data_IF_842727776196
#
_entry.id   IF_842727776196
#
_cell.length_a   1.000
_cell.length_b   1.000
_cell.length_c   1.000
_cell.angle_alpha   90.00
_cell.angle_beta   90.00
_cell.angle_gamma   90.00
#
_symmetry.space_group_name_H-M   'P 1'
#
loop_
_entity.id
_entity.type
_entity.pdbx_description
1 polymer ?
#
# COMPACT_ATOMS: atom_id res chain seq x y z
N UNK A 1 66.80 40.03 14.52
CA UNK A 1 67.41 39.21 15.40
C UNK A 1 67.01 37.68 15.10
N UNK A 2 67.52 36.84 13.52
CA UNK A 2 68.27 35.68 14.01
C UNK A 2 67.27 34.29 14.32
N UNK A 3 66.63 33.86 13.11
CA UNK A 3 67.37 32.70 12.52
C UNK A 3 66.74 31.13 13.75
N UNK A 4 66.37 30.22 12.94
CA UNK A 4 67.18 29.35 12.29
C UNK A 4 66.37 27.85 12.06
N UNK A 5 65.80 27.39 10.70
CA UNK A 5 66.29 26.68 10.22
C UNK A 5 65.22 25.54 10.15
N UNK A 6 64.77 24.92 9.40
CA UNK A 6 65.31 24.04 8.35
C UNK A 6 64.77 22.97 7.54
N UNK A 7 64.75 22.97 6.32
CA UNK A 7 64.12 22.23 5.41
C UNK A 7 64.13 20.63 5.51
N UNK A 8 63.28 19.89 4.99
CA UNK A 8 63.36 18.23 4.65
C UNK A 8 62.17 17.52 4.23
N UNK A 9 61.95 16.49 3.30
CA UNK A 9 60.98 16.40 2.37
C UNK A 9 60.42 15.23 2.46
N UNK A 10 59.26 14.66 1.80
CA UNK A 10 58.98 13.75 1.59
C UNK A 10 58.69 12.40 2.26
N UNK A 11 57.02 12.04 1.94
CA UNK A 11 56.82 10.91 2.65
C UNK A 11 55.01 10.18 2.30
N UNK A 12 54.54 10.30 1.23
CA UNK A 12 53.42 9.86 1.18
C UNK A 12 52.67 8.67 1.81
N UNK A 13 51.46 8.52 2.27
CA UNK A 13 51.39 7.11 2.43
C UNK A 13 49.60 7.50 2.31
N UNK A 14 48.88 6.55 1.38
CA UNK A 14 47.39 7.16 0.95
C UNK A 14 47.01 6.42 2.13
N UNK A 15 45.45 7.33 2.66
CA UNK A 15 44.51 6.94 3.22
C UNK A 15 43.50 6.84 1.94
N UNK A 16 42.93 5.45 2.00
CA UNK A 16 41.59 4.99 1.79
C UNK A 16 40.34 5.81 2.25
N UNK A 17 39.20 6.33 1.31
CA UNK A 17 38.54 6.03 1.59
C UNK A 17 37.74 7.22 2.29
N UNK A 18 36.54 8.19 2.13
CA UNK A 18 35.47 8.56 2.99
C UNK A 18 35.05 9.81 2.25
N UNK A 19 33.79 9.97 2.00
CA UNK A 19 33.02 10.83 2.06
C UNK A 19 32.75 11.37 0.36
N UNK A 20 31.80 10.26 -0.52
CA UNK A 20 31.15 10.55 -1.49
C UNK A 20 29.70 11.08 -1.11
N UNK A 21 29.54 12.91 -1.73
CA UNK A 21 28.35 13.20 -1.01
C UNK A 21 26.80 12.56 -1.49
N UNK A 22 26.14 12.90 -0.75
CA UNK A 22 25.02 13.02 -0.41
C UNK A 22 24.12 13.90 -1.44
N UNK A 23 24.20 13.78 -2.81
CA UNK A 23 23.73 14.25 -3.40
C UNK A 23 22.30 13.98 -4.08
N UNK A 24 21.39 15.42 -3.69
CA UNK A 24 20.10 15.95 -4.39
C UNK A 24 18.91 14.94 -4.31
N UNK A 25 18.33 15.26 -2.96
CA UNK A 25 17.01 15.31 -3.25
C UNK A 25 16.02 16.27 -4.14
N UNK A 26 15.91 15.61 -5.18
CA UNK A 26 14.72 16.35 -6.39
C UNK A 26 13.50 15.87 -6.30
N UNK A 27 12.30 16.45 -6.11
CA UNK A 27 11.12 16.19 -5.90
C UNK A 27 10.49 15.36 -6.71
N UNK A 28 10.01 13.76 -6.90
CA UNK A 28 9.36 13.47 -7.71
C UNK A 28 7.60 13.19 -7.23
N UNK A 29 6.81 14.09 -6.74
CA UNK A 29 5.95 13.88 -6.02
C UNK A 29 4.60 13.10 -6.60
N UNK A 30 4.28 12.02 -6.70
CA UNK A 30 3.47 10.83 -7.07
C UNK A 30 3.65 9.86 -7.53
N UNK A 31 2.81 8.81 -6.67
CA UNK A 31 3.38 7.12 -6.68
C UNK A 31 4.62 6.77 -6.16
N UNK A 32 4.94 6.58 -5.35
CA UNK A 32 5.84 5.85 -4.27
C UNK A 32 5.83 4.55 -4.53
N UNK A 33 6.15 4.21 -6.02
CA UNK A 33 6.60 2.74 -5.85
C UNK A 33 7.97 2.76 -5.42
N UNK A 34 8.53 2.05 -4.46
CA UNK A 34 9.53 2.05 -3.36
C UNK A 34 10.10 3.09 -2.39
N UNK A 35 10.94 1.80 -1.67
CA UNK A 35 11.75 2.15 -0.75
C UNK A 35 11.60 3.43 0.74
N UNK A 36 10.85 3.12 1.76
CA UNK A 36 11.38 3.04 3.08
C UNK A 36 10.11 2.68 4.56
N UNK A 37 10.29 1.03 4.22
CA UNK A 37 9.41 0.67 5.75
C UNK A 37 10.34 -0.69 6.25
N UNK A 38 11.90 -0.15 6.12
CA UNK A 38 12.16 -1.16 7.48
C UNK A 38 13.58 -0.03 7.06
N UNK A 39 13.77 0.56 8.74
CA UNK A 39 14.70 1.81 8.55
C UNK A 39 16.29 1.25 8.33
N UNK A 40 17.06 2.17 8.13
CA UNK A 40 18.04 2.14 7.24
C UNK A 40 18.96 1.03 7.59
N UNK A 41 18.73 0.50 5.95
CA UNK A 41 19.20 -0.85 5.89
C UNK A 41 21.08 -0.60 5.47
N UNK A 42 21.65 0.20 6.38
CA UNK A 42 23.11 -0.04 6.49
C UNK A 42 23.01 -1.12 5.85
N UNK A 43 23.80 -1.61 4.23
CA UNK A 43 23.81 -2.55 3.65
C UNK A 43 24.03 -3.52 4.21
N UNK A 44 23.34 -4.35 4.97
CA UNK A 44 23.88 -5.95 5.43
C UNK A 44 24.42 -6.39 4.40
N UNK A 45 25.79 -6.33 3.89
CA UNK A 45 26.91 -6.97 3.04
C UNK A 45 26.53 -8.19 3.57
N UNK A 46 26.74 -9.19 3.44
CA UNK A 46 26.91 -10.53 4.17
C UNK A 46 28.24 -10.53 3.29
N UNK A 47 29.57 -10.61 4.31
CA UNK A 47 31.20 -10.77 3.80
C UNK A 47 30.57 -12.27 2.93
N UNK A 48 31.31 -12.62 1.50
CA UNK A 48 31.70 -13.22 0.89
C UNK A 48 32.71 -14.08 2.03
N UNK A 49 31.79 -15.10 2.65
CA UNK A 49 32.31 -16.09 3.64
C UNK A 49 33.68 -17.04 2.85
N UNK A 50 32.85 -18.65 2.73
CA UNK A 50 33.81 -19.50 2.18
C UNK A 50 33.80 -19.22 0.78
N UNK A 51 34.47 -19.43 0.22
CA UNK A 51 34.39 -19.34 -1.56
C UNK A 51 34.55 -20.60 -2.25
N UNK A 52 33.76 -21.54 -2.04
CA UNK A 52 34.06 -23.00 -3.11
C UNK A 52 34.78 -23.12 -4.33
N UNK A 53 35.52 -23.98 -4.35
CA UNK A 53 36.73 -24.24 -5.32
C UNK A 53 36.04 -24.19 -6.64
N UNK A 54 36.95 -23.16 -7.47
CA UNK A 54 36.06 -23.00 -8.69
C UNK A 54 36.21 -24.54 -9.57
N UNK A 55 35.21 -24.99 -10.36
CA UNK A 55 35.29 -25.92 -11.14
C UNK A 55 34.78 -25.01 -12.94
N UNK A 56 35.46 -25.53 -13.45
CA UNK A 56 34.97 -25.17 -14.76
C UNK A 56 33.83 -25.48 -15.52
N UNK A 57 33.06 -24.88 -15.88
CA UNK A 57 31.67 -25.14 -16.40
C UNK A 57 31.49 -25.71 -17.72
N UNK A 58 31.57 -27.10 -18.05
CA UNK A 58 31.75 -27.50 -19.45
C UNK A 58 30.53 -27.21 -20.21
N UNK A 59 30.63 -26.89 -21.63
CA UNK A 59 29.55 -26.64 -22.79
C UNK A 59 29.37 -25.20 -22.75
N UNK A 60 29.88 -24.30 -22.17
CA UNK A 60 29.56 -22.64 -22.61
C UNK A 60 30.01 -22.42 -24.28
N UNK A 61 29.46 -21.55 -24.38
CA UNK A 61 30.11 -21.11 -25.65
C UNK A 61 31.45 -20.15 -25.80
N UNK A 62 32.04 -20.65 -27.11
CA UNK A 62 33.37 -20.09 -27.45
C UNK A 62 33.62 -18.84 -26.98
N UNK A 63 34.24 -18.50 -25.75
CA UNK A 63 34.82 -16.87 -25.47
C UNK A 63 33.88 -16.53 -24.23
N UNK A 64 33.21 -17.39 -23.41
CA UNK A 64 32.77 -16.97 -22.57
C UNK A 64 34.01 -16.47 -21.52
N UNK A 65 33.81 -15.48 -20.72
CA UNK A 65 35.23 -15.57 -19.86
C UNK A 65 34.63 -16.22 -18.64
N UNK A 66 35.28 -17.27 -18.45
CA UNK A 66 35.57 -18.32 -17.69
C UNK A 66 35.74 -18.40 -16.58
N UNK A 67 36.75 -17.20 -16.33
CA UNK A 67 37.36 -16.83 -15.12
C UNK A 67 36.98 -15.53 -14.21
N UNK A 68 36.22 -15.33 -13.57
CA UNK A 68 36.93 -13.94 -12.99
C UNK A 68 38.05 -13.90 -11.98
N UNK A 69 38.56 -12.89 -12.02
CA UNK A 69 40.08 -12.74 -11.75
C UNK A 69 40.27 -11.71 -10.09
N UNK A 70 39.68 -11.55 -9.63
CA UNK A 70 39.58 -10.67 -7.93
C UNK A 70 40.39 -11.58 -6.83
N UNK A 71 40.97 -10.42 -6.17
CA UNK A 71 41.64 -11.04 -5.05
C UNK A 71 40.93 -11.94 -4.09
N UNK A 72 42.02 -12.80 -3.27
CA UNK A 72 41.66 -13.78 -2.80
C UNK A 72 41.68 -13.66 -1.11
N UNK A 73 40.29 -13.18 -0.50
CA UNK A 73 40.38 -13.35 0.84
C UNK A 73 39.05 -14.01 1.45
N UNK A 74 39.13 -15.29 2.33
CA UNK A 74 40.36 -16.11 2.60
C UNK A 74 40.48 -17.03 1.91
N UNK A 75 41.70 -18.14 2.59
CA UNK A 75 41.96 -18.59 1.48
C UNK A 75 41.06 -19.98 0.79
N UNK A 76 40.74 -20.67 0.07
CA UNK A 76 40.08 -21.62 -0.84
C UNK A 76 40.05 -22.66 0.79
N UNK A 77 38.66 -22.98 0.73
CA UNK A 77 38.52 -24.31 1.64
C UNK A 77 37.36 -24.97 0.57
N UNK A 78 38.19 -26.42 0.68
CA UNK A 78 37.27 -27.71 0.16
C UNK A 78 36.13 -27.80 1.15
N UNK A 79 34.96 -26.94 0.74
CA UNK A 79 33.88 -26.78 1.38
C UNK A 79 32.82 -27.51 0.49
N UNK A 80 32.28 -28.69 0.51
CA UNK A 80 31.48 -29.58 -0.49
C UNK A 80 30.32 -29.34 0.31
N UNK A 81 29.60 -28.71 0.16
CA UNK A 81 28.22 -28.23 0.51
C UNK A 81 27.52 -28.89 -0.41
N UNK A 82 26.14 -29.81 0.39
CA UNK A 82 24.98 -30.78 -0.50
C UNK A 82 24.32 -28.97 -0.76
N UNK A 83 24.29 -29.56 -2.25
CA UNK A 83 23.62 -28.68 -3.35
C UNK A 83 21.56 -29.53 -2.28
N UNK A 84 21.08 -28.41 -1.84
CA UNK A 84 20.26 -29.00 -1.97
C UNK A 84 19.18 -29.16 -2.91
N UNK A 85 18.50 -30.18 -2.99
CA UNK A 85 18.29 -31.11 -3.98
C UNK A 85 17.26 -30.45 -5.08
N UNK A 86 16.43 -29.49 -4.83
CA UNK A 86 15.34 -28.52 -5.01
C UNK A 86 15.21 -27.42 -4.53
N UNK A 87 14.55 -26.48 -4.90
CA UNK A 87 14.24 -25.38 -4.12
C UNK A 87 13.82 -24.35 -4.91
N UNK A 88 12.34 -24.46 -5.05
CA UNK A 88 11.24 -23.36 -5.70
C UNK A 88 11.19 -22.43 -4.63
N UNK A 89 10.97 -21.17 -5.65
CA UNK A 89 10.44 -20.13 -4.57
C UNK A 89 9.11 -20.11 -4.25
N UNK A 90 9.17 -20.01 -3.31
CA UNK A 90 7.96 -20.25 -2.50
C UNK A 90 6.73 -18.80 -2.13
N UNK A 91 5.69 -18.84 -1.89
CA UNK A 91 4.92 -17.48 -1.86
C UNK A 91 5.42 -16.79 -0.85
N UNK A 92 5.49 -17.87 0.36
CA UNK A 92 6.18 -17.14 1.74
C UNK A 92 7.50 -16.48 1.86
N UNK A 93 8.31 -16.19 0.47
CA UNK A 93 9.86 -15.86 0.80
C UNK A 93 9.60 -14.46 -0.34
N UNK A 94 8.17 -14.34 -1.01
CA UNK A 94 8.34 -12.94 -1.20
C UNK A 94 8.27 -11.84 -0.15
N UNK A 95 9.04 -10.90 -0.56
CA UNK A 95 8.90 -9.56 0.03
C UNK A 95 7.70 -8.61 -0.28
N UNK A 96 6.89 -8.14 0.14
CA UNK A 96 5.60 -7.42 0.14
C UNK A 96 5.31 -6.40 -0.47
N UNK A 97 7.08 -5.45 -0.76
CA UNK A 97 6.62 -4.57 -1.94
C UNK A 97 6.81 -5.31 -2.69
N UNK A 98 7.16 -6.61 -3.57
CA UNK A 98 7.46 -7.02 -4.50
C UNK A 98 5.77 -7.87 -4.74
N UNK A 99 5.33 -8.49 -3.55
CA UNK A 99 4.18 -9.11 -3.41
C UNK A 99 2.81 -8.60 -4.05
N UNK A 100 3.27 -7.42 -3.83
CA UNK A 100 1.89 -6.35 -4.37
C UNK A 100 2.17 -6.06 -5.91
N UNK A 101 3.33 -5.77 -6.80
CA UNK A 101 3.24 -5.55 -7.76
C UNK A 101 2.28 -6.50 -9.36
N UNK A 102 3.06 -8.43 -8.32
CA UNK A 102 1.61 -8.97 -9.32
C UNK A 102 0.50 -9.05 -9.29
N UNK A 103 -0.10 -8.70 -7.88
CA UNK A 103 -1.82 -8.83 -7.38
C UNK A 103 -2.28 -7.46 -8.34
N UNK A 104 -1.24 -5.92 -8.56
CA UNK A 104 -2.04 -4.75 -9.63
C UNK A 104 -1.60 -5.39 -10.43
N UNK A 105 -1.29 -6.55 -11.34
CA UNK A 105 -1.01 -6.83 -12.79
C UNK A 105 -2.68 -7.91 -12.79
N UNK A 106 -2.41 -9.03 -11.97
CA UNK A 106 -3.59 -9.96 -11.29
C UNK A 106 -5.37 -9.01 -11.43
N UNK A 107 -5.35 -8.11 -10.57
CA UNK A 107 -6.32 -6.84 -10.66
C UNK A 107 -6.67 -6.45 -11.59
N UNK A 108 -5.87 -6.16 -12.58
CA UNK A 108 -6.35 -5.16 -13.87
C UNK A 108 -6.59 -6.50 -14.78
N UNK A 109 -6.02 -7.80 -14.71
CA UNK A 109 -6.01 -8.51 -15.77
C UNK A 109 -7.67 -9.16 -15.83
N UNK A 110 -8.02 -9.61 -14.60
CA UNK A 110 -9.26 -10.03 -13.54
C UNK A 110 -9.90 -9.47 -14.17
N UNK A 111 -10.06 -8.04 -14.08
CA UNK A 111 -11.42 -7.01 -13.92
C UNK A 111 -10.84 -5.71 -15.07
N UNK A 112 -10.92 -6.94 -16.11
CA UNK A 112 -10.48 -5.64 -17.60
C UNK A 112 -11.48 -4.33 -17.88
N UNK A 113 -12.54 -4.60 -17.51
CA UNK A 113 -13.39 -3.37 -17.57
C UNK A 113 -13.49 -2.60 -16.28
N UNK A 114 -13.06 -2.59 -15.39
CA UNK A 114 -12.79 -1.46 -14.03
C UNK A 114 -12.89 -0.06 -14.26
N UNK A 115 -11.78 0.54 -15.65
CA UNK A 115 -11.59 1.78 -15.58
C UNK A 115 -12.87 2.31 -16.32
N UNK A 116 -14.00 1.63 -16.98
CA UNK A 116 -15.36 2.14 -16.96
C UNK A 116 -16.63 1.79 -16.53
N UNK A 117 -16.78 0.77 -15.07
CA UNK A 117 -17.27 0.54 -14.75
C UNK A 117 -17.28 0.99 -13.22
N UNK A 118 -15.97 1.05 -12.76
CA UNK A 118 -15.98 1.82 -11.35
C UNK A 118 -16.55 3.19 -10.90
N UNK A 119 -16.31 4.22 -11.72
CA UNK A 119 -17.13 5.47 -11.60
C UNK A 119 -17.51 5.68 -13.19
N UNK A 120 -18.65 6.74 -13.02
CA UNK A 120 -18.87 7.03 -14.35
C UNK A 120 -18.41 8.24 -14.50
N UNK A 121 -17.54 8.85 -15.89
CA UNK A 121 -17.16 9.72 -15.63
C UNK A 121 -17.37 10.50 -16.58
N UNK A 122 -19.19 10.62 -16.98
CA UNK A 122 -19.54 12.16 -17.50
C UNK A 122 -19.85 13.02 -17.11
N UNK A 123 -19.49 13.97 -17.73
CA UNK A 123 -20.10 15.69 -16.74
C UNK A 123 -21.18 15.41 -16.27
N UNK A 124 -21.41 15.88 -14.79
CA UNK A 124 -22.97 16.00 -13.90
C UNK A 124 -23.30 14.52 -13.77
N UNK A 125 -22.60 13.56 -14.55
CA UNK A 125 -22.66 12.24 -13.65
C UNK A 125 -22.89 11.97 -12.38
N UNK A 126 -23.56 10.80 -11.75
CA UNK A 126 -23.88 10.39 -10.94
C UNK A 126 -22.74 10.19 -9.60
N UNK A 127 -21.26 9.94 -10.48
CA UNK A 127 -20.06 9.76 -9.49
C UNK A 127 -19.16 11.03 -10.13
N UNK A 128 -19.67 12.29 -10.31
CA UNK A 128 -19.15 13.44 -10.59
C UNK A 128 -19.01 14.38 -9.54
N UNK A 129 -18.00 15.47 -9.30
CA UNK A 129 -18.20 16.06 -8.38
C UNK A 129 -18.85 16.82 -8.24
N UNK A 130 -19.33 18.57 -7.70
CA UNK A 130 -20.11 19.34 -7.66
C UNK A 130 -19.83 20.17 -8.51
N UNK A 131 -19.89 20.80 -9.84
CA UNK A 131 -19.35 21.59 -10.93
C UNK A 131 -19.94 22.90 -10.83
N UNK A 132 -21.24 23.21 -9.83
CA UNK A 132 -22.02 24.51 -10.08
C UNK A 132 -20.85 25.23 -8.82
N UNK A 133 -20.74 26.80 -9.66
CA UNK A 133 -19.65 27.68 -8.26
C UNK A 133 -20.73 27.82 -6.60
N UNK A 134 -21.92 28.04 -7.07
CA UNK A 134 -22.53 27.89 -5.30
C UNK A 134 -22.33 26.43 -4.82
N UNK A 135 -21.59 25.40 -5.25
CA UNK A 135 -21.77 23.93 -4.66
C UNK A 135 -20.37 24.01 -4.25
N UNK A 136 -19.41 24.36 -5.13
CA UNK A 136 -18.03 24.87 -4.71
C UNK A 136 -17.52 25.51 -3.64
N UNK A 137 -18.75 26.81 -3.76
CA UNK A 137 -18.45 27.85 -2.71
C UNK A 137 -19.00 27.08 -1.35
N UNK A 138 -19.65 25.97 -1.44
CA UNK A 138 -20.03 25.79 0.00
C UNK A 138 -19.42 24.63 0.94
N UNK A 139 -18.63 23.91 -0.19
CA UNK A 139 -17.46 23.11 -0.25
C UNK A 139 -16.29 23.80 0.94
N UNK A 140 -15.98 24.61 -0.31
CA UNK A 140 -14.54 25.83 0.67
C UNK A 140 -15.04 26.48 1.72
N UNK A 141 -16.15 26.83 1.80
CA UNK A 141 -17.02 27.59 3.36
C UNK A 141 -16.92 26.53 4.25
N UNK A 142 -17.38 25.36 4.30
CA UNK A 142 -17.11 24.23 4.82
C UNK A 142 -15.01 24.25 5.29
N UNK A 143 -14.50 24.04 4.39
CA UNK A 143 -13.02 23.37 4.65
C UNK A 143 -12.42 25.11 5.37
N UNK A 144 -12.61 26.19 5.12
CA UNK A 144 -11.97 27.27 5.96
C UNK A 144 -12.97 26.72 7.49
N UNK A 145 -14.28 26.77 7.73
CA UNK A 145 -14.71 26.38 9.25
C UNK A 145 -13.92 25.08 9.66
N UNK A 146 -13.63 24.60 8.89
CA UNK A 146 -12.52 23.13 9.07
C UNK A 146 -11.07 23.47 9.62
N UNK A 147 -10.66 24.76 9.64
CA UNK A 147 -9.36 25.05 9.94
C UNK A 147 -9.07 25.25 11.21
N UNK A 148 -9.94 25.55 12.22
CA UNK A 148 -10.23 25.43 13.34
C UNK A 148 -9.73 24.25 14.33
N UNK A 149 -9.91 23.19 13.71
CA UNK A 149 -9.52 21.91 13.84
C UNK A 149 -8.54 21.41 13.87
N UNK A 150 -7.53 22.44 12.84
CA UNK A 150 -6.40 21.82 12.47
C UNK A 150 -5.21 21.45 13.90
N UNK A 151 -4.86 22.32 14.72
CA UNK A 151 -3.98 22.38 15.97
C UNK A 151 -4.09 21.01 16.52
N UNK A 152 -5.49 20.13 16.68
CA UNK A 152 -6.00 18.96 17.35
C UNK A 152 -5.63 17.98 16.64
N UNK A 153 -5.81 18.15 14.62
CA UNK A 153 -6.17 17.14 14.30
C UNK A 153 -4.39 17.13 13.42
N UNK A 154 -3.74 17.55 13.80
CA UNK A 154 -2.68 17.54 12.16
C UNK A 154 -1.77 16.49 13.22
N UNK A 155 -1.49 15.87 13.84
CA UNK A 155 -0.13 15.03 14.45
C UNK A 155 -0.72 13.74 14.02
N UNK A 156 -2.30 13.48 14.14
CA UNK A 156 -3.05 12.03 13.69
C UNK A 156 -2.88 11.92 12.17
N UNK A 157 -3.47 13.57 11.32
CA UNK A 157 -3.79 12.89 9.88
C UNK A 157 -2.16 13.73 9.65
N UNK A 158 -1.25 14.28 10.32
CA UNK A 158 0.80 13.43 9.73
C UNK A 158 0.90 12.34 9.57
N UNK A 159 0.25 11.13 10.34
CA UNK A 159 0.48 9.89 10.59
C UNK A 159 -0.47 9.18 9.48
N UNK A 160 -1.04 9.43 9.54
CA UNK A 160 -2.21 8.88 8.44
C UNK A 160 -1.89 9.09 6.81
N UNK A 161 -1.08 9.91 6.68
CA UNK A 161 -0.84 10.34 5.39
C UNK A 161 0.17 9.38 5.03
N UNK A 162 1.15 8.60 5.65
CA UNK A 162 2.20 7.73 5.10
C UNK A 162 1.63 5.91 5.97
N UNK A 163 0.91 6.32 6.88
CA UNK A 163 0.85 4.96 7.91
C UNK A 163 -0.48 4.80 7.98
N UNK A 164 -1.89 4.76 6.90
CA UNK A 164 -3.39 4.42 6.89
C UNK A 164 -3.06 2.61 7.20
N UNK A 165 -2.61 2.09 7.09
CA UNK A 165 -2.13 0.59 7.69
C UNK A 165 -1.92 0.54 9.17
N UNK A 166 -1.05 1.47 9.50
CA UNK A 166 -0.80 1.72 10.89
C UNK A 166 -1.49 2.21 11.49
N UNK A 167 -2.29 3.17 11.05
CA UNK A 167 -3.60 3.29 11.95
C UNK A 167 -4.98 2.76 12.30
N UNK A 168 -5.05 1.70 11.32
CA UNK A 168 -6.49 0.83 10.79
C UNK A 168 -5.80 0.12 11.94
N UNK A 169 -4.25 -0.77 11.98
CA UNK A 169 -3.88 -1.83 13.04
C UNK A 169 -4.11 -1.46 14.70
N UNK A 170 -4.17 -0.05 14.67
CA UNK A 170 -4.05 0.40 16.40
C UNK A 170 -5.66 -0.42 16.60
N UNK A 171 -6.59 -1.01 15.96
CA UNK A 171 -7.77 -1.95 16.45
C UNK A 171 -7.32 -3.24 16.60
N UNK A 172 -6.46 -3.96 15.39
CA UNK A 172 -6.47 -5.23 15.37
C UNK A 172 -5.04 -5.82 16.01
N UNK A 173 -4.08 -4.88 15.68
CA UNK A 173 -3.09 -5.38 16.46
C UNK A 173 -2.14 -6.13 15.46
N UNK A 174 -2.14 -6.28 13.87
CA UNK A 174 -1.39 -7.07 13.10
C UNK A 174 0.45 -6.60 12.68
N UNK A 175 0.94 -7.55 12.18
CA UNK A 175 2.36 -7.13 11.78
C UNK A 175 2.35 -8.03 10.19
N UNK A 176 3.64 -7.51 9.74
CA UNK A 176 3.90 -8.26 8.89
C UNK A 176 4.83 -9.64 9.26
N UNK A 177 4.74 -9.99 10.48
CA UNK A 177 5.47 -10.92 11.27
C UNK A 177 4.63 -11.75 11.98
N UNK A 178 3.43 -11.08 12.48
CA UNK A 178 2.30 -11.70 13.58
C UNK A 178 0.90 -12.17 12.75
N UNK A 179 1.39 -11.69 11.53
CA UNK A 179 -0.21 -12.03 10.27
C UNK A 179 0.30 -11.63 9.03
N UNK A 180 1.24 -12.40 8.75
CA UNK A 180 1.70 -11.90 7.46
C UNK A 180 0.63 -11.65 5.80
N UNK A 181 -0.27 -13.11 6.24
CA UNK A 181 -1.36 -12.57 5.50
C UNK A 181 -1.82 -11.94 5.37
N UNK A 182 -2.71 -11.93 6.30
CA UNK A 182 -3.47 -10.08 6.93
C UNK A 182 -2.64 -9.16 6.05
N UNK A 183 -1.56 -8.78 6.40
CA UNK A 183 -0.65 -8.12 5.81
C UNK A 183 -0.54 -7.50 4.51
N UNK A 184 -0.14 -8.95 3.70
CA UNK A 184 -0.09 -9.20 2.44
C UNK A 184 -1.47 -8.52 1.69
N UNK A 185 -2.68 -9.20 2.50
CA UNK A 185 -3.74 -8.83 1.99
C UNK A 185 -4.04 -7.11 1.79
N UNK A 186 -4.04 -6.50 3.44
CA UNK A 186 -3.88 -5.19 2.88
C UNK A 186 -2.97 -4.18 2.63
N UNK A 187 -2.12 -4.56 2.40
CA UNK A 187 -1.17 -3.89 1.30
C UNK A 187 -1.19 -3.94 -0.04
N UNK A 188 -1.32 -4.69 -0.42
CA UNK A 188 -2.08 -5.15 -2.02
C UNK A 188 -2.97 -4.10 -2.09
N UNK A 189 -4.33 -4.47 -1.10
CA UNK A 189 -5.61 -4.03 -1.23
C UNK A 189 -5.27 -2.35 -1.33
N UNK A 190 -4.27 -1.33 -0.44
CA UNK A 190 -4.29 -0.27 -0.23
C UNK A 190 -3.37 0.27 -1.33
N UNK A 191 -2.58 -0.58 -2.15
CA UNK A 191 -1.60 -0.29 -3.52
C UNK A 191 -2.91 -0.20 -4.78
N UNK A 192 -3.60 -1.36 -4.47
CA UNK A 192 -5.02 -1.25 -5.95
C UNK A 192 -5.43 -0.12 -5.71
N UNK A 193 -6.16 0.38 -4.32
CA UNK A 193 -7.14 1.76 -4.13
C UNK A 193 -5.91 2.94 -4.86
N UNK A 194 -4.80 3.34 -4.38
CA UNK A 194 -3.64 3.88 -5.30
C UNK A 194 -3.72 4.16 -6.51
N UNK A 195 -3.69 3.37 -7.58
CA UNK A 195 -3.83 2.83 -8.35
C UNK A 195 -5.22 2.99 -9.20
N UNK A 196 -6.27 2.46 -8.66
CA UNK A 196 -7.57 3.15 -9.13
C UNK A 196 -7.55 4.18 -9.17
N UNK A 197 -7.54 4.87 -7.65
CA UNK A 197 -7.72 6.40 -7.44
C UNK A 197 -7.03 7.09 -8.52
N UNK A 198 -5.50 6.97 -8.88
CA UNK A 198 -4.77 7.39 -9.88
C UNK A 198 -5.18 8.05 -11.27
N UNK A 199 -6.18 6.81 -11.51
CA UNK A 199 -6.94 6.15 -12.84
C UNK A 199 -7.40 7.48 -13.07
N UNK A 200 -8.99 7.40 -11.90
CA UNK A 200 -9.97 8.61 -12.21
C UNK A 200 -9.29 9.76 -11.87
N UNK A 201 -8.48 10.16 -11.20
CA UNK A 201 -7.52 11.81 -10.93
C UNK A 201 -6.98 11.98 -12.57
N UNK A 202 -6.68 11.25 -12.95
CA UNK A 202 -6.07 11.87 -14.57
C UNK A 202 -7.64 12.04 -15.18
N UNK A 203 -8.62 11.21 -15.45
CA UNK A 203 -10.09 12.14 -16.08
C UNK A 203 -10.39 12.81 -15.77
N UNK A 204 -11.07 13.13 -14.27
CA UNK A 204 -11.70 13.87 -13.48
C UNK A 204 -11.00 15.41 -13.19
N UNK A 205 -9.27 15.53 -13.24
CA UNK A 205 -8.67 16.47 -13.23
C UNK A 205 -9.16 17.67 -12.41
N UNK A 206 -10.08 17.70 -11.05
CA UNK A 206 -10.21 18.32 -10.09
C UNK A 206 -9.16 19.22 -9.73
N UNK A 207 -9.16 20.41 -9.71
CA UNK A 207 -8.22 21.36 -8.75
C UNK A 207 -8.11 21.51 -7.36
N UNK A 208 -7.04 21.41 -6.67
CA UNK A 208 -7.44 20.88 -5.28
C UNK A 208 -7.95 22.52 -4.66
N UNK A 209 -8.18 22.22 -2.96
CA UNK A 209 -9.09 23.78 -2.61
C UNK A 209 -8.37 24.58 -2.67
N UNK A 210 -7.21 24.67 -2.38
CA UNK A 210 -5.97 25.79 -2.28
C UNK A 210 -5.48 26.33 -3.43
N UNK A 211 -6.16 26.03 -4.77
CA UNK A 211 -5.96 26.50 -5.79
C UNK A 211 -6.69 27.13 -5.93
N UNK A 212 -8.71 27.27 -5.26
CA UNK A 212 -9.34 27.94 -5.82
C UNK A 212 -9.57 29.11 -4.36
N UNK A 213 -9.16 28.16 -3.59
CA UNK A 213 -9.45 29.25 -2.29
C UNK A 213 -7.90 29.75 -1.34
N UNK A 214 -6.83 30.41 -1.95
CA UNK A 214 -5.28 30.29 -0.90
C UNK A 214 -5.56 30.71 0.06
N UNK A 215 -6.69 31.32 0.93
CA UNK A 215 -6.72 31.51 2.10
C UNK A 215 -7.23 30.32 3.13
N UNK A 216 -6.91 28.99 2.79
CA UNK A 216 -6.96 28.09 3.12
C UNK A 216 -5.42 27.61 3.80
N UNK A 217 -4.40 27.93 3.10
CA UNK A 217 -3.47 28.12 3.81
C UNK A 217 -2.73 26.24 3.98
N UNK A 218 -3.11 24.93 3.38
CA UNK A 218 -2.64 23.93 3.96
C UNK A 218 -1.22 23.61 4.36
N UNK A 219 -1.49 23.09 5.89
CA UNK A 219 0.14 22.96 6.27
C UNK A 219 1.31 22.16 6.18
N UNK A 220 0.64 21.48 5.31
CA UNK A 220 1.65 20.42 4.69
C UNK A 220 1.54 20.82 2.87
N UNK A 221 2.72 20.28 2.66
CA UNK A 221 2.71 20.37 1.01
C UNK A 221 1.29 19.84 0.02
N UNK A 222 0.95 20.33 -1.12
CA UNK A 222 -0.22 20.29 -2.34
C UNK A 222 0.29 18.91 -2.53
N UNK A 223 -0.41 18.02 -2.70
CA UNK A 223 0.79 16.92 -3.34
C UNK A 223 0.51 16.89 -5.23
N UNK A 224 1.27 16.91 -5.86
CA UNK A 224 1.35 17.05 -7.57
C UNK A 224 0.35 16.23 -7.94
N UNK A 225 -0.80 16.28 -7.76
CA UNK A 225 -1.82 15.26 -8.09
C UNK A 225 -3.28 15.98 -8.30
N UNK A 226 -4.25 15.69 -9.06
CA UNK A 226 -5.81 15.64 -8.80
C UNK A 226 -6.83 15.81 -7.97
N UNK A 227 -7.32 16.11 -7.29
CA UNK A 227 -7.88 16.60 -5.64
C UNK A 227 -9.05 14.84 -6.16
N UNK A 228 -9.74 14.79 -6.78
CA UNK A 228 -10.85 14.14 -7.01
C UNK A 228 -10.60 12.68 -7.35
N UNK A 229 -10.94 11.41 -7.46
CA UNK A 229 -11.97 11.29 -5.71
C UNK A 229 -10.46 11.28 -4.66
N UNK A 230 -10.98 11.43 -3.67
CA UNK A 230 -9.76 11.52 -2.43
C UNK A 230 -9.36 9.75 -2.35
N UNK A 231 -8.01 10.16 -2.48
CA UNK A 231 -7.38 8.46 -2.63
C UNK A 231 -6.89 7.88 -0.94
N UNK A 232 -6.85 8.57 0.07
CA UNK A 232 -7.02 8.55 1.31
C UNK A 232 -8.35 8.00 1.57
N UNK A 233 -8.88 8.47 1.15
CA UNK A 233 -10.64 8.36 1.51
C UNK A 233 -10.93 7.03 0.84
N UNK A 234 -10.79 6.63 0.05
CA UNK A 234 -10.52 5.06 -0.62
C UNK A 234 -9.77 3.96 -0.02
N UNK A 235 -8.67 4.15 0.42
CA UNK A 235 -7.94 3.59 0.27
C UNK A 235 -7.97 2.65 2.14
N UNK A 236 -8.38 3.90 2.93
CA UNK A 236 -8.82 3.59 3.97
C UNK A 236 -9.86 3.15 4.25
N UNK A 237 -10.63 3.21 3.75
CA UNK A 237 -12.16 2.57 3.73
C UNK A 237 -12.12 1.17 3.30
N UNK A 238 -11.49 0.67 1.91
CA UNK A 238 -10.98 -0.49 1.50
C UNK A 238 -10.51 -1.08 2.57
N UNK A 239 -9.63 -0.42 2.92
CA UNK A 239 -8.46 -1.68 3.91
C UNK A 239 -9.73 -1.74 5.12
N UNK A 240 -10.46 -1.23 6.27
CA UNK A 240 -11.68 -1.40 6.67
C UNK A 240 -12.53 -2.58 6.10
N UNK A 241 -13.16 -2.42 5.00
CA UNK A 241 -13.47 -3.49 4.34
C UNK A 241 -13.08 -4.69 3.69
N UNK A 242 -11.71 -4.73 4.13
CA UNK A 242 -11.25 -5.82 3.53
C UNK A 242 -11.05 -6.57 4.85
N UNK A 243 -10.46 -5.91 5.91
CA UNK A 243 -10.14 -6.46 7.65
C UNK A 243 -11.48 -7.05 8.03
N UNK A 244 -12.71 -6.45 7.71
CA UNK A 244 -14.22 -6.73 8.30
C UNK A 244 -14.46 -8.16 7.56
N UNK A 245 -13.62 -8.43 6.22
CA UNK A 245 -13.42 -9.81 5.87
C UNK A 245 -13.16 -10.57 6.32
N UNK A 246 -11.92 -10.72 7.27
CA UNK A 246 -10.89 -10.89 8.16
C UNK A 246 -10.83 -11.49 9.32
N UNK A 247 -11.26 -10.32 10.10
CA UNK A 247 -11.26 -10.29 11.58
C UNK A 247 -12.58 -10.28 11.97
N UNK A 248 -12.74 -11.34 13.61
CA UNK A 248 -13.93 -11.58 14.17
C UNK A 248 -14.71 -10.47 14.10
N UNK A 249 -16.23 -10.76 14.23
CA UNK A 249 -17.51 -10.10 14.73
C UNK A 249 -16.90 -9.05 15.73
N UNK A 250 -16.16 -9.33 17.02
CA UNK A 250 -15.82 -8.99 18.20
C UNK A 250 -15.23 -7.50 17.78
N UNK A 251 -15.04 -7.74 16.95
CA UNK A 251 -13.32 -6.76 16.77
C UNK A 251 -14.22 -5.41 15.44
N UNK A 252 -15.01 -6.13 15.04
CA UNK A 252 -15.56 -5.65 13.50
C UNK A 252 -16.92 -5.07 14.21
N UNK A 253 -17.69 -5.35 14.70
CA UNK A 253 -19.14 -4.60 14.91
C UNK A 253 -19.07 -3.85 15.90
N UNK A 254 -20.43 -2.51 16.09
CA UNK A 254 -20.05 -1.42 16.86
C UNK A 254 -20.67 -2.29 17.99
N UNK A 255 -20.24 -1.82 19.51
CA UNK A 255 -21.13 -2.01 20.97
C UNK A 255 -22.09 -1.09 20.92
N UNK A 256 -22.39 -0.59 19.94
CA UNK A 256 -23.47 0.62 20.04
C UNK A 256 -22.88 1.93 20.87
N UNK A 257 -22.19 2.80 20.62
CA UNK A 257 -21.37 3.42 21.66
C UNK A 257 -21.09 4.26 20.34
N UNK A 258 -21.12 4.36 18.89
CA UNK A 258 -21.00 5.58 18.21
C UNK A 258 -22.17 6.35 17.52
N UNK A 259 -22.60 7.30 17.43
CA UNK A 259 -23.53 8.07 16.59
C UNK A 259 -23.86 7.38 15.30
N UNK A 260 -22.95 6.67 14.71
CA UNK A 260 -23.04 6.45 13.09
C UNK A 260 -23.61 4.86 13.18
N UNK A 261 -24.42 4.49 13.31
CA UNK A 261 -25.27 3.09 13.20
C UNK A 261 -24.97 2.47 12.02
N UNK A 262 -24.17 2.81 11.18
CA UNK A 262 -23.84 1.93 10.15
C UNK A 262 -22.48 1.44 10.01
N UNK A 263 -21.90 1.76 11.13
CA UNK A 263 -20.06 1.85 10.71
C UNK A 263 -18.90 1.04 11.91
N UNK A 264 -18.99 -0.23 12.30
CA UNK A 264 -18.04 -0.45 13.13
C UNK A 264 -16.58 0.69 12.85
N UNK A 265 -15.68 0.45 14.10
CA UNK A 265 -14.62 0.62 14.41
C UNK A 265 -13.64 1.12 13.14
N UNK A 266 -13.43 0.20 12.41
CA UNK A 266 -12.62 -0.33 11.49
C UNK A 266 -13.12 1.33 10.51
N UNK A 267 -14.41 1.28 10.14
CA UNK A 267 -14.97 2.04 9.45
C UNK A 267 -14.95 3.36 9.88
N UNK A 268 -14.86 3.64 11.16
CA UNK A 268 -15.06 4.96 11.61
C UNK A 268 -14.12 5.76 11.44
N UNK A 269 -12.45 4.79 11.81
CA UNK A 269 -11.41 4.93 11.35
C UNK A 269 -10.58 5.72 10.33
N UNK A 270 -11.71 4.73 9.04
CA UNK A 270 -11.65 4.87 7.79
C UNK A 270 -12.33 6.56 7.47
N UNK A 271 -13.42 6.50 7.75
CA UNK A 271 -14.13 7.83 7.75
C UNK A 271 -13.71 9.18 8.61
N UNK A 272 -13.00 8.93 9.78
CA UNK A 272 -12.00 9.93 10.09
C UNK A 272 -10.63 9.99 9.14
N UNK A 273 -9.98 8.85 8.71
CA UNK A 273 -8.76 9.43 8.01
C UNK A 273 -9.10 10.52 6.49
N UNK A 274 -10.40 10.03 6.33
CA UNK A 274 -10.99 11.29 5.37
C UNK A 274 -11.07 12.55 5.51
N UNK A 275 -12.11 12.53 6.49
CA UNK A 275 -12.06 14.19 6.93
C UNK A 275 -10.59 14.46 7.68
N UNK A 276 -10.06 13.93 8.05
CA UNK A 276 -8.68 14.76 8.02
C UNK A 276 -8.06 14.99 6.99
N UNK A 277 -8.32 14.66 5.66
CA UNK A 277 -7.76 15.56 4.69
C UNK A 277 -8.12 16.78 4.28
N UNK A 278 -9.71 16.58 4.90
CA UNK A 278 -10.58 17.94 4.76
C UNK A 278 -10.11 19.04 5.67
N UNK A 279 -9.79 18.75 6.77
CA UNK A 279 -8.89 19.55 7.76
C UNK A 279 -7.84 19.69 7.25
N UNK A 280 -6.94 19.36 6.83
CA UNK A 280 -6.01 19.58 6.44
C UNK A 280 -5.94 20.93 5.00
N UNK A 281 -6.97 20.49 4.39
CA UNK A 281 -7.30 21.74 3.24
C UNK A 281 -7.23 20.77 1.88
N UNK A 282 -6.58 19.57 2.02
CA UNK A 282 -6.52 18.74 0.47
C UNK A 282 -7.32 18.53 0.02
N UNK A 283 -8.66 18.19 0.30
CA UNK A 283 -9.74 17.55 0.36
C UNK A 283 -11.14 18.11 -0.21
N UNK A 284 -11.53 18.19 -0.60
CA UNK A 284 -12.86 18.36 -0.71
C UNK A 284 -14.06 17.23 0.06
N UNK A 285 -15.11 17.68 0.74
CA UNK A 285 -15.97 16.77 1.35
C UNK A 285 -16.34 15.50 0.22
N UNK A 286 -16.46 15.98 -1.43
CA UNK A 286 -16.90 15.15 -2.24
C UNK A 286 -15.73 14.43 -2.69
N UNK A 287 -14.83 14.90 -2.61
CA UNK A 287 -13.59 14.08 -3.06
C UNK A 287 -13.63 12.88 -2.09
N UNK A 288 -13.86 12.84 -0.83
CA UNK A 288 -13.79 11.88 0.53
C UNK A 288 -15.02 10.89 -0.02
N UNK A 289 -16.49 11.42 -0.42
CA UNK A 289 -17.49 10.95 -0.05
C UNK A 289 -17.26 9.68 -1.42
N UNK A 290 -17.01 10.68 -2.56
CA UNK A 290 -16.48 9.31 -4.23
C UNK A 290 -15.07 8.53 -3.58
N UNK A 291 -14.56 8.94 -2.84
CA UNK A 291 -13.26 8.17 -2.13
C UNK A 291 -13.83 6.76 -1.46
N UNK A 292 -14.63 7.08 -0.58
CA UNK A 292 -15.24 5.68 0.12
C UNK A 292 -16.45 5.42 -0.68
N UNK A 293 -17.22 5.86 -1.49
CA UNK A 293 -18.19 4.81 -2.40
C UNK A 293 -17.28 3.94 -3.22
N UNK A 294 -15.88 4.42 -4.18
CA UNK A 294 -14.89 3.90 -5.01
C UNK A 294 -14.63 2.33 -4.42
N UNK A 295 -14.18 2.85 -2.61
CA UNK A 295 -14.01 1.68 -1.98
C UNK A 295 -15.15 0.18 -1.94
N UNK A 296 -16.16 0.80 -1.68
CA UNK A 296 -17.21 -0.41 -1.59
C UNK A 296 -17.07 -0.93 -2.72
N UNK A 297 -17.42 -0.17 -4.32
CA UNK A 297 -17.38 -1.03 -5.50
C UNK A 297 -15.89 -1.88 -5.70
N UNK A 298 -14.98 -1.30 -4.95
CA UNK A 298 -13.28 -2.17 -5.31
C UNK A 298 -13.46 -3.36 -4.62
N UNK A 299 -14.00 -3.48 -3.57
CA UNK A 299 -13.58 -4.96 -2.65
C UNK A 299 -14.80 -6.26 -3.32
N UNK A 300 -15.27 -6.01 -3.61
CA UNK A 300 -16.03 -7.16 -4.86
C UNK A 300 -14.64 -7.93 -6.05
N UNK A 301 -14.07 -6.52 -6.33
CA UNK A 301 -13.51 -7.24 -7.62
C UNK A 301 -11.88 -7.53 -6.92
N UNK A 302 -11.67 -7.08 -5.78
CA UNK A 302 -10.45 -7.30 -5.10
C UNK A 302 -10.25 -8.84 -4.50
N UNK A 303 -11.92 -8.99 -4.12
CA UNK A 303 -11.90 -10.63 -3.60
C UNK A 303 -11.99 -11.86 -4.63
N UNK A 304 -12.54 -11.32 -5.85
CA UNK A 304 -12.65 -11.86 -6.72
C UNK A 304 -10.87 -12.23 -7.96
N UNK A 305 -10.10 -11.66 -7.09
CA UNK A 305 -8.52 -12.05 -7.50
C UNK A 305 -8.22 -13.38 -7.29
N UNK A 306 -8.05 -14.45 -8.35
CA UNK A 306 -7.75 -15.40 -7.57
C UNK A 306 -6.24 -15.64 -7.19
N UNK A 307 -5.40 -14.45 -6.16
CA UNK A 307 -4.55 -14.76 -4.99
C UNK A 307 -5.39 -14.29 -3.94
N UNK A 308 -6.31 -14.18 -3.98
CA UNK A 308 -7.44 -13.82 -2.59
C UNK A 308 -8.04 -14.72 -2.50
N UNK A 309 -8.91 -14.98 -3.48
CA UNK A 309 -9.56 -16.09 -3.65
C UNK A 309 -9.48 -17.27 -3.28
N UNK A 310 -7.86 -17.67 -4.00
CA UNK A 310 -7.87 -18.86 -4.02
C UNK A 310 -8.38 -19.41 -4.89
N UNK A 311 -8.08 -20.59 -5.44
CA UNK A 311 -7.89 -22.26 -6.48
C UNK A 311 -8.55 -23.37 -6.09
N UNK A 312 -9.52 -23.87 -6.61
CA UNK A 312 -9.49 -25.23 -6.66
C UNK A 312 -7.95 -25.85 -6.63
N UNK A 313 -7.73 -27.21 -5.83
CA UNK A 313 -6.80 -27.70 -6.29
C UNK A 313 -6.55 -28.78 -7.51
N UNK A 314 -5.96 -29.58 -7.63
CA UNK A 314 -6.26 -30.50 -8.80
C UNK A 314 -6.88 -32.05 -7.87
N UNK A 315 -7.74 -32.35 -9.42
CA UNK A 315 -8.59 -33.72 -8.45
C UNK A 315 -8.45 -34.65 -7.06
N UNK A 316 -6.98 -34.96 -7.07
CA UNK A 316 -6.50 -35.41 -6.11
C UNK A 316 -6.44 -35.32 -4.89
N UNK A 317 -7.06 -33.66 -4.59
CA UNK A 317 -6.75 -33.27 -2.71
C UNK A 317 -8.34 -32.71 -2.65
N UNK A 318 -8.57 -33.32 -2.12
CA UNK A 318 -10.07 -33.28 -1.80
C UNK A 318 -11.16 -32.43 -1.21
N UNK A 319 -9.55 -32.21 0.12
CA UNK A 319 -10.02 -30.76 1.08
C UNK A 319 -9.77 -29.81 0.40
N UNK A 320 -8.52 -29.54 -0.68
CA UNK A 320 -8.13 -28.27 -1.52
C UNK A 320 -9.01 -27.69 -2.20
N UNK A 321 -10.44 -28.65 -2.72
CA UNK A 321 -11.04 -28.66 -3.85
C UNK A 321 -12.42 -27.83 -3.90
N UNK A 322 -12.59 -28.09 -2.32
CA UNK A 322 -14.01 -27.66 -1.37
C UNK A 322 -13.61 -25.75 -1.40
N UNK A 323 -14.28 -24.68 -1.61
CA UNK A 323 -14.49 -23.87 -0.82
C UNK A 323 -14.81 -23.93 0.76
N UNK A 324 -13.45 -22.91 1.20
CA UNK A 324 -13.78 -23.17 2.43
C UNK A 324 -14.62 -22.41 2.96
N UNK A 325 -15.99 -22.89 3.20
CA UNK A 325 -17.07 -22.03 4.12
C UNK A 325 -17.00 -22.20 5.42
N UNK A 326 -16.06 -21.15 6.08
CA UNK A 326 -17.04 -20.62 7.10
C UNK A 326 -18.51 -20.17 6.30
N UNK A 327 -19.73 -20.61 7.07
CA UNK A 327 -20.85 -20.33 6.46
C UNK A 327 -20.96 -19.06 5.64
N UNK A 328 -21.59 -19.33 4.71
CA UNK A 328 -22.13 -18.26 3.83
C UNK A 328 -20.85 -17.81 3.04
N UNK A 329 -20.51 -17.70 1.79
CA UNK A 329 -18.94 -17.70 1.28
C UNK A 329 -18.90 -16.06 0.99
N UNK A 330 -18.95 -15.05 1.68
CA UNK A 330 -19.22 -13.65 1.84
C UNK A 330 -19.84 -13.37 3.24
N UNK A 331 -18.74 -12.58 3.88
CA UNK A 331 -19.45 -11.86 5.25
C UNK A 331 -20.54 -10.60 4.82
N UNK A 332 -21.50 -10.75 4.39
CA UNK A 332 -22.32 -9.75 3.91
C UNK A 332 -22.03 -7.82 5.08
N UNK A 333 -21.19 -7.32 4.05
CA UNK A 333 -21.32 -5.79 4.45
C UNK A 333 -22.57 -5.11 4.88
N UNK A 334 -22.73 -4.46 5.52
CA UNK A 334 -23.77 -3.28 5.63
C UNK A 334 -23.43 -2.38 4.41
N UNK A 335 -24.32 -1.77 3.74
CA UNK A 335 -23.75 -0.66 2.64
C UNK A 335 -22.66 0.35 3.54
N UNK A 336 -21.94 1.46 2.59
CA UNK A 336 -21.63 2.32 3.35
C UNK A 336 -22.05 3.37 3.20
N UNK A 337 -22.22 3.53 4.46
CA UNK A 337 -22.76 5.14 4.47
C UNK A 337 -22.04 6.23 3.81
N UNK A 338 -22.75 7.59 2.61
CA UNK A 338 -21.98 8.53 2.36
C UNK A 338 -21.95 9.58 2.51
N UNK A 339 -23.51 9.69 3.13
CA UNK A 339 -23.80 10.92 3.14
C UNK A 339 -24.87 10.81 4.66
N UNK A 340 -25.49 11.84 5.19
CA UNK A 340 -26.42 11.01 5.98
C UNK A 340 -27.80 10.68 5.70
N UNK A 341 -28.38 10.29 4.22
CA UNK A 341 -28.87 10.23 3.20
C UNK A 341 -28.58 8.75 2.19
N UNK A 342 -27.68 8.91 1.53
CA UNK A 342 -26.74 8.18 0.65
C UNK A 342 -25.73 6.93 1.05
N UNK A 343 -26.31 5.94 0.34
CA UNK A 343 -25.56 4.93 0.79
C UNK A 343 -24.83 4.18 -0.56
N UNK A 344 -23.45 3.28 -0.58
CA UNK A 344 -22.79 2.54 -1.48
C UNK A 344 -22.77 0.65 -1.27
N UNK A 345 -23.78 0.19 -2.06
CA UNK A 345 -23.85 -1.57 -1.47
C UNK A 345 -22.63 -1.99 -1.75
N UNK A 346 -22.00 -2.81 -0.58
CA UNK A 346 -20.80 -3.46 -0.73
C UNK A 346 -21.03 -4.90 -1.06
N UNK A 347 -21.37 -5.43 -2.55
CA UNK A 347 -21.37 -6.81 -2.89
C UNK A 347 -20.46 -7.68 -2.75
N UNK A 348 -20.03 -7.79 -1.62
CA UNK A 348 -18.93 -8.84 -1.57
C UNK A 348 -19.20 -10.45 -2.08
N UNK A 349 -20.62 -10.62 -2.40
CA UNK A 349 -21.32 -11.62 -2.63
C UNK A 349 -20.74 -12.66 -3.75
N UNK A 350 -20.93 -13.78 -3.86
CA UNK A 350 -20.52 -14.78 -5.22
C UNK A 350 -19.24 -14.94 -5.73
N UNK A 351 -18.29 -15.06 -4.94
CA UNK A 351 -17.17 -15.40 -4.96
C UNK A 351 -16.48 -16.65 -4.26
N UNK A 352 -16.40 -17.95 -4.80
CA UNK A 352 -16.08 -18.95 -4.39
C UNK A 352 -14.62 -18.72 -3.53
N UNK A 353 -14.18 -19.10 -2.18
CA UNK A 353 -13.19 -19.28 -1.50
C UNK A 353 -12.47 -20.34 -1.23
N UNK A 354 -10.87 -20.41 -1.34
CA UNK A 354 -9.98 -21.74 -1.13
C UNK A 354 -8.86 -21.62 -0.06
N UNK A 355 -8.71 -23.02 0.37
CA UNK A 355 -7.57 -22.54 1.53
C UNK A 355 -6.00 -21.94 1.02
N UNK A 356 -6.25 -21.84 -0.03
CA UNK A 356 -4.94 -21.80 -0.42
C UNK A 356 -4.53 -19.90 -1.02
N UNK A 357 -6.06 -19.29 -0.91
CA UNK A 357 -6.56 -18.02 -1.39
C UNK A 357 -5.76 -17.32 0.14
N UNK A 358 -5.54 -15.97 -0.39
CA UNK A 358 -4.74 -15.07 0.79
C UNK A 358 -6.23 -14.58 2.05
N UNK A 359 -7.05 -14.64 1.18
CA UNK A 359 -8.18 -14.72 2.27
C UNK A 359 -8.63 -15.47 3.33
N UNK A 360 -8.54 -16.81 3.15
CA UNK A 360 -8.64 -17.78 3.66
C UNK A 360 -7.66 -17.99 4.37
N UNK A 361 -6.53 -17.67 4.53
CA UNK A 361 -5.06 -17.94 5.07
C UNK A 361 -4.99 -16.48 6.18
N UNK A 362 -5.82 -15.60 5.53
CA UNK A 362 -5.35 -14.44 6.64
C UNK A 362 -6.76 -14.34 7.48
N UNK A 363 -7.80 -15.00 7.19
CA UNK A 363 -8.90 -15.60 8.69
C UNK A 363 -8.24 -17.02 9.12
N UNK A 364 -7.62 -17.57 8.78
CA UNK A 364 -6.82 -18.63 10.05
C UNK A 364 -5.35 -18.18 11.01
N UNK A 365 -4.80 -16.82 10.98
CA UNK A 365 -4.27 -16.13 11.43
C UNK A 365 -4.94 -15.98 12.90
N UNK A 366 -6.42 -16.00 13.04
CA UNK A 366 -7.22 -14.77 13.92
C UNK A 366 -8.03 -15.46 14.53
N UNK A 367 -7.85 -16.96 14.42
CA UNK A 367 -8.76 -17.99 15.29
C UNK A 367 -7.96 -18.87 15.85
#
# INVERSE_FOLDING_TARGET
>A
MSASGGFGGVGGVGGVGGVGGVGGVGGVGGVSFALDLLGPSGALFRPTGVVPTRQTLQGLPPGAPLIYQSERWPPTVNVSWNRLPTADFRDEDWAPDHWVMFMLAEFSRVNANWTATMLNTAMNGPDDYPRANAAIDRELQELRALTEYRAAALDEALQQRWGIISYLRAVANFSPTSHRNTFLLVYSTQLIGSMVAMHYKRIFKRARPSRLDPALLPPIEVPGHASYPSAHGAEAMLIALVLEQVLPAEITEDSGGVSAPDAGPLRNLARRTGRNREVLGVHYPSDTLCGQKMAARMLPLILACPTVSGTPAPANNPVNNKPVNFAGTTVPQTAVGLDGNNTEAVNGGGTDFYANGLLAKSRQEWI
#
